data_IF_256482561130
#
_entry.id   IF_256482561130
#
_cell.length_a   1.000
_cell.length_b   1.000
_cell.length_c   1.000
_cell.angle_alpha   90.00
_cell.angle_beta   90.00
_cell.angle_gamma   90.00
#
_symmetry.space_group_name_H-M   'P 1'
#
loop_
_entity.id
_entity.type
_entity.pdbx_description
1 polymer ?
#
# COMPACT_ATOMS: atom_id res chain seq x y z
N UNK A 1 -4.34 -63.38 -18.24
CA UNK A 1 -4.21 -62.22 -18.19
C UNK A 1 -6.11 -61.28 -17.71
N UNK A 2 -6.29 -60.56 -16.81
CA UNK A 2 -7.29 -59.84 -16.24
C UNK A 2 -7.17 -59.27 -17.06
N UNK A 3 -9.16 -59.24 -17.82
CA UNK A 3 -9.45 -58.33 -18.74
C UNK A 3 -10.06 -56.99 -17.88
N UNK A 4 -9.61 -56.15 -18.43
CA UNK A 4 -10.38 -54.97 -17.57
C UNK A 4 -11.80 -54.42 -18.59
N UNK A 5 -12.47 -54.68 -17.42
CA UNK A 5 -13.99 -54.38 -17.61
C UNK A 5 -14.29 -53.01 -17.52
N UNK A 6 -15.47 -52.54 -17.81
CA UNK A 6 -15.80 -50.99 -18.41
C UNK A 6 -15.89 -50.34 -17.02
N UNK A 7 -16.64 -50.98 -15.70
CA UNK A 7 -16.85 -50.92 -14.43
C UNK A 7 -15.10 -50.71 -13.89
N UNK A 8 -13.85 -51.27 -14.06
CA UNK A 8 -12.79 -50.88 -13.33
C UNK A 8 -12.42 -49.34 -13.67
N UNK A 9 -13.08 -49.46 -15.05
CA UNK A 9 -12.41 -47.97 -16.08
C UNK A 9 -13.12 -46.57 -15.07
N UNK A 10 -14.51 -46.76 -15.17
CA UNK A 10 -15.54 -46.20 -14.17
C UNK A 10 -15.16 -45.88 -12.16
N UNK A 11 -14.54 -46.84 -12.29
CA UNK A 11 -14.36 -46.98 -10.56
C UNK A 11 -12.81 -45.99 -10.06
N UNK A 12 -11.66 -46.26 -11.37
CA UNK A 12 -10.74 -45.54 -11.73
C UNK A 12 -11.17 -44.03 -11.73
N UNK A 13 -12.01 -43.53 -12.69
CA UNK A 13 -11.97 -42.38 -12.76
C UNK A 13 -12.92 -41.71 -11.47
N UNK A 14 -14.28 -41.98 -10.63
CA UNK A 14 -14.51 -41.97 -10.11
C UNK A 14 -13.75 -41.61 -8.69
N UNK A 15 -12.70 -42.51 -8.29
CA UNK A 15 -11.70 -42.57 -7.38
C UNK A 15 -10.98 -40.95 -8.05
N UNK A 16 -10.53 -41.18 -9.06
CA UNK A 16 -9.86 -39.77 -9.47
C UNK A 16 -10.28 -38.49 -9.20
N UNK A 17 -11.68 -38.26 -10.03
CA UNK A 17 -12.43 -37.20 -9.76
C UNK A 17 -13.20 -36.78 -8.37
N UNK A 18 -13.48 -38.26 -7.08
CA UNK A 18 -13.75 -37.70 -6.11
C UNK A 18 -12.21 -37.40 -4.79
N UNK A 19 -11.07 -37.73 -5.91
CA UNK A 19 -10.07 -37.05 -4.61
C UNK A 19 -10.03 -35.75 -5.40
N UNK A 20 -10.29 -34.91 -6.33
CA UNK A 20 -10.14 -33.86 -6.98
C UNK A 20 -10.81 -32.68 -6.27
N UNK A 21 -12.47 -33.32 -6.43
CA UNK A 21 -13.42 -32.82 -5.92
C UNK A 21 -13.51 -32.53 -4.38
N UNK A 22 -12.44 -33.05 -3.70
CA UNK A 22 -12.66 -33.43 -2.03
C UNK A 22 -11.67 -32.09 -1.75
N UNK A 23 -10.32 -32.00 -2.52
CA UNK A 23 -9.53 -31.12 -2.43
C UNK A 23 -9.99 -29.73 -2.71
N UNK A 24 -10.47 -29.94 -3.79
CA UNK A 24 -11.04 -28.45 -4.37
C UNK A 24 -12.59 -27.59 -3.03
N UNK A 25 -13.33 -28.71 -2.49
CA UNK A 25 -14.07 -28.56 -1.51
C UNK A 25 -12.59 -27.79 -0.43
N UNK A 26 -12.34 -28.80 0.22
CA UNK A 26 -11.25 -28.44 1.18
C UNK A 26 -10.32 -26.62 1.16
N UNK A 27 -10.27 -26.24 -0.05
CA UNK A 27 -9.53 -25.36 -0.49
C UNK A 27 -10.87 -24.07 -0.27
N UNK A 28 -11.92 -24.52 -0.94
CA UNK A 28 -13.06 -23.68 -1.13
C UNK A 28 -13.37 -23.53 0.26
N UNK A 29 -13.65 -24.20 1.28
CA UNK A 29 -13.78 -24.27 2.36
C UNK A 29 -12.85 -23.36 3.70
N UNK A 30 -11.49 -23.68 3.30
CA UNK A 30 -10.49 -22.77 3.84
C UNK A 30 -10.50 -21.27 3.26
N UNK A 31 -10.65 -21.29 1.94
CA UNK A 31 -10.70 -20.02 1.45
C UNK A 31 -11.66 -19.03 1.94
N UNK A 32 -12.78 -19.49 2.13
CA UNK A 32 -14.35 -18.66 2.77
C UNK A 32 -13.78 -18.36 4.10
N UNK A 33 -13.23 -19.24 4.85
CA UNK A 33 -13.44 -19.51 6.65
C UNK A 33 -11.82 -18.59 7.13
N UNK A 34 -10.97 -18.63 5.96
CA UNK A 34 -10.06 -17.48 6.12
C UNK A 34 -10.05 -15.94 5.71
N UNK A 35 -11.40 -16.17 5.06
CA UNK A 35 -11.53 -14.73 3.75
C UNK A 35 -11.71 -13.40 4.82
N UNK A 36 -10.24 -12.67 5.17
CA UNK A 36 -10.98 -11.35 6.62
C UNK A 36 -12.10 -10.90 5.81
N UNK A 37 -13.16 -10.73 4.94
CA UNK A 37 -14.32 -10.03 4.72
C UNK A 37 -13.89 -9.03 3.50
N UNK A 38 -14.70 -8.21 2.98
CA UNK A 38 -14.04 -7.45 1.79
C UNK A 38 -14.05 -6.05 2.50
N UNK A 39 -13.10 -5.74 2.61
CA UNK A 39 -12.43 -4.84 2.93
C UNK A 39 -12.84 -3.26 2.90
N UNK A 40 -13.93 -3.23 1.59
CA UNK A 40 -14.88 -2.49 1.34
C UNK A 40 -16.17 -2.91 0.87
N UNK A 41 -17.25 -2.48 1.44
CA UNK A 41 -18.52 -3.43 1.53
C UNK A 41 -19.04 -2.99 0.21
N UNK A 42 -18.56 -1.26 -0.92
CA UNK A 42 -19.26 -1.32 -1.90
C UNK A 42 -18.23 -0.08 -2.56
N UNK A 43 -17.21 -1.42 -3.74
CA UNK A 43 -16.23 -0.62 -4.68
C UNK A 43 -16.78 1.04 -5.34
N UNK A 44 -18.37 0.58 -5.76
CA UNK A 44 -19.14 2.02 -6.25
C UNK A 44 -18.72 3.39 -5.71
N UNK A 45 -19.19 3.05 -4.31
CA UNK A 45 -19.35 4.25 -3.15
C UNK A 45 -17.94 4.57 -3.09
N UNK A 46 -16.97 3.99 -2.74
CA UNK A 46 -15.14 4.01 -2.44
C UNK A 46 -14.55 4.86 -3.99
N UNK A 47 -15.37 4.44 -5.12
CA UNK A 47 -14.75 4.92 -6.33
C UNK A 47 -15.26 6.20 -6.12
N UNK A 48 -16.75 6.77 -6.00
CA UNK A 48 -17.28 8.33 -6.01
C UNK A 48 -16.61 8.92 -4.99
N UNK A 49 -16.57 9.01 -3.75
CA UNK A 49 -15.50 9.16 -3.32
C UNK A 49 -13.98 9.64 -2.95
N UNK A 50 -13.14 8.59 -3.87
CA UNK A 50 -11.74 8.69 -4.31
C UNK A 50 -12.08 9.48 -5.10
N UNK A 51 -12.58 10.01 -6.22
CA UNK A 51 -13.13 11.26 -7.09
C UNK A 51 -13.00 12.85 -6.65
N UNK A 52 -13.95 12.95 -5.49
CA UNK A 52 -14.01 13.66 -4.84
C UNK A 52 -13.29 14.09 -3.91
N UNK A 53 -11.89 13.26 -2.86
CA UNK A 53 -11.40 13.07 -2.18
C UNK A 53 -9.98 13.55 -2.99
N UNK A 54 -9.76 13.58 -4.35
CA UNK A 54 -8.75 13.43 -5.17
C UNK A 54 -9.07 14.95 -5.73
N UNK A 55 -10.28 15.30 -6.13
CA UNK A 55 -10.50 16.75 -6.92
C UNK A 55 -9.96 17.49 -5.50
N UNK A 56 -10.53 17.51 -4.24
CA UNK A 56 -10.10 18.28 -3.28
C UNK A 56 -8.55 18.06 -2.74
N UNK A 57 -7.94 17.23 -2.68
CA UNK A 57 -6.09 17.21 -2.89
C UNK A 57 -5.44 17.90 -3.51
N UNK A 58 -5.94 17.86 -5.04
CA UNK A 58 -5.51 18.64 -5.90
C UNK A 58 -5.98 20.32 -5.68
N UNK A 59 -6.83 20.99 -5.17
CA UNK A 59 -7.17 21.88 -5.28
C UNK A 59 -6.42 22.75 -3.67
N UNK A 60 -5.87 21.79 -3.33
CA UNK A 60 -4.92 22.33 -2.11
C UNK A 60 -3.40 22.56 -3.09
N UNK A 61 -3.19 22.38 -3.71
CA UNK A 61 -2.16 22.99 -4.45
C UNK A 61 -1.01 22.82 -3.71
N UNK A 62 -0.66 21.98 -2.91
CA UNK A 62 0.49 21.43 -2.52
C UNK A 62 1.46 21.21 -3.19
N UNK A 63 2.74 21.69 -3.53
CA UNK A 63 3.82 21.02 -3.83
C UNK A 63 5.03 20.63 -2.45
N UNK A 64 5.04 18.87 -3.05
CA UNK A 64 5.74 18.45 -1.91
C UNK A 64 6.64 17.46 -2.52
N UNK A 65 7.78 17.77 -1.96
CA UNK A 65 9.42 17.08 -2.41
C UNK A 65 9.74 16.75 -1.16
N UNK A 66 10.45 15.33 -1.05
CA UNK A 66 11.58 14.73 -0.32
C UNK A 66 12.95 14.24 -0.70
N UNK A 67 13.59 14.46 0.17
CA UNK A 67 15.35 13.95 0.06
C UNK A 67 16.20 13.65 1.03
N UNK A 68 17.40 12.98 0.73
CA UNK A 68 17.84 12.52 2.08
C UNK A 68 19.45 13.78 1.88
N UNK A 69 19.30 13.68 2.86
CA UNK A 69 20.13 14.83 3.55
C UNK A 69 21.47 14.06 4.82
N UNK A 70 22.23 12.98 4.43
CA UNK A 70 22.95 12.34 5.15
C UNK A 70 22.04 11.07 5.66
N UNK A 71 21.79 10.96 6.77
CA UNK A 71 20.82 10.17 8.16
C UNK A 71 19.40 11.05 8.39
N UNK A 72 19.37 12.11 7.33
CA UNK A 72 17.94 12.62 8.08
C UNK A 72 17.37 12.79 6.43
N UNK A 73 15.74 12.84 6.72
CA UNK A 73 14.99 12.62 5.58
C UNK A 73 14.47 14.51 5.81
N UNK A 74 14.34 14.77 4.61
CA UNK A 74 13.73 15.79 4.39
C UNK A 74 12.85 16.33 3.15
N UNK A 75 11.79 16.65 4.00
CA UNK A 75 9.98 16.83 3.65
C UNK A 75 10.11 18.42 3.19
N UNK A 76 9.50 18.49 2.13
CA UNK A 76 9.58 19.92 1.39
C UNK A 76 7.45 19.77 1.40
N UNK A 77 7.18 20.96 2.19
CA UNK A 77 5.33 21.12 1.66
C UNK A 77 5.25 22.55 1.91
N UNK A 78 4.89 22.76 0.78
CA UNK A 78 4.60 24.20 0.08
C UNK A 78 3.21 24.19 -0.57
N UNK A 79 2.71 25.49 -0.40
CA UNK A 79 1.32 26.10 -0.76
C UNK A 79 2.00 27.44 -1.48
N UNK A 80 1.33 27.73 -3.00
CA UNK A 80 2.06 28.97 -3.28
C UNK A 80 3.33 29.65 -3.37
N UNK A 81 4.07 28.23 -3.12
CA UNK A 81 5.37 28.62 -3.00
C UNK A 81 6.03 29.08 -1.37
N UNK A 82 5.53 29.12 -0.40
CA UNK A 82 5.16 28.96 1.01
C UNK A 82 5.58 27.90 1.96
N UNK A 83 6.37 28.03 2.55
CA UNK A 83 6.70 26.64 3.37
C UNK A 83 5.34 26.49 4.54
N UNK A 84 4.39 25.57 4.32
CA UNK A 84 3.44 25.32 4.94
C UNK A 84 3.99 23.93 6.44
N UNK A 85 3.54 23.80 7.72
CA UNK A 85 3.88 22.75 8.37
C UNK A 85 2.01 22.07 8.98
N UNK A 86 1.62 21.13 8.04
CA UNK A 86 0.14 20.48 7.72
C UNK A 86 0.02 19.53 8.76
N UNK A 87 -0.56 19.03 9.28
CA UNK A 87 -0.56 18.37 10.96
C UNK A 87 -0.23 16.45 9.88
N UNK A 88 0.86 16.08 9.96
CA UNK A 88 1.33 14.58 9.43
C UNK A 88 0.34 13.73 10.25
N UNK A 89 -0.44 13.12 9.78
CA UNK A 89 -1.18 11.79 10.05
C UNK A 89 -0.49 10.74 10.45
N UNK A 90 0.95 9.95 9.31
CA UNK A 90 1.58 9.26 9.21
C UNK A 90 2.45 9.17 8.01
N UNK A 91 3.82 8.81 7.95
CA UNK A 91 4.52 8.85 7.11
C UNK A 91 5.83 7.38 7.32
N UNK A 92 5.39 6.75 6.25
CA UNK A 92 6.51 5.41 5.56
C UNK A 92 7.58 5.72 5.22
N UNK A 93 8.33 5.62 4.97
CA UNK A 93 10.06 5.60 4.13
C UNK A 93 10.10 4.19 4.41
N UNK A 94 10.29 3.42 3.32
CA UNK A 94 10.74 2.42 2.48
C UNK A 94 10.82 1.91 1.00
N UNK A 95 11.43 0.86 1.16
CA UNK A 95 12.00 0.41 -0.57
C UNK A 95 10.82 -0.03 -1.18
N UNK A 96 11.21 0.47 -2.66
CA UNK A 96 9.55 0.41 -3.40
C UNK A 96 9.47 -1.25 -3.63
N UNK A 97 10.24 -2.45 -3.08
CA UNK A 97 10.27 -3.90 -3.74
C UNK A 97 10.00 -4.10 -1.79
N UNK A 98 10.11 -3.92 -1.26
CA UNK A 98 10.59 -4.59 0.08
C UNK A 98 10.26 -4.19 1.54
N UNK A 99 8.74 -4.14 2.30
CA UNK A 99 8.40 -3.77 3.33
C UNK A 99 9.16 -4.31 4.73
N UNK A 100 9.82 -4.94 4.77
CA UNK A 100 10.98 -5.84 6.03
C UNK A 100 11.90 -3.80 6.33
N UNK A 101 11.85 -2.95 5.15
CA UNK A 101 12.81 -1.86 5.69
C UNK A 101 12.11 -0.70 5.80
N UNK A 102 10.23 -0.88 5.74
CA UNK A 102 9.64 0.22 6.18
C UNK A 102 10.14 0.77 7.58
N UNK A 103 10.44 2.09 7.62
CA UNK A 103 10.29 2.55 8.74
C UNK A 103 9.34 3.86 9.00
N UNK A 104 8.76 4.67 9.80
CA UNK A 104 7.97 5.67 10.74
C UNK A 104 8.44 6.56 10.80
N UNK A 105 9.23 7.66 9.81
CA UNK A 105 9.80 9.10 10.42
C UNK A 105 8.75 9.84 11.21
N UNK A 106 9.44 9.96 12.33
CA UNK A 106 8.57 11.35 13.03
C UNK A 106 9.20 12.56 12.68
N UNK A 107 8.30 13.40 12.63
CA UNK A 107 9.12 14.97 11.30
C UNK A 107 8.74 15.90 12.78
N UNK A 108 9.57 16.97 12.15
CA UNK A 108 10.03 17.87 13.54
C UNK A 108 10.09 18.81 11.82
N UNK A 109 9.21 20.24 12.12
CA UNK A 109 8.91 21.17 11.29
C UNK A 109 10.14 22.38 11.79
N UNK A 110 11.46 22.64 11.20
CA UNK A 110 12.27 23.44 11.65
C UNK A 110 12.04 25.12 11.17
N UNK A 111 10.29 25.10 10.49
CA UNK A 111 10.15 26.72 9.79
C UNK A 111 10.07 26.64 8.70
N UNK A 112 10.83 25.96 7.73
CA UNK A 112 10.83 25.47 6.39
C UNK A 112 10.79 24.18 5.97
N UNK A 113 11.22 23.65 6.43
CA UNK A 113 11.17 21.53 6.27
C UNK A 113 10.67 21.27 7.42
N UNK A 114 10.21 19.83 6.98
CA UNK A 114 10.10 18.84 8.38
C UNK A 114 11.13 18.08 8.00
N UNK A 115 12.16 17.44 8.93
CA UNK A 115 13.13 17.18 9.24
C UNK A 115 12.70 15.52 10.03
N UNK A 116 13.47 14.13 10.12
CA UNK A 116 13.28 13.09 10.40
C UNK A 116 14.44 12.05 10.14
N UNK A 117 15.03 11.59 11.45
CA UNK A 117 15.87 10.33 11.10
C UNK A 117 15.70 9.42 10.23
N UNK A 118 16.54 8.65 9.74
CA UNK A 118 15.63 7.67 8.84
C UNK A 118 17.58 6.92 8.46
N UNK A 119 17.14 5.54 7.65
CA UNK A 119 18.74 4.92 7.78
C UNK A 119 18.25 4.54 6.12
N UNK A 120 19.00 4.99 5.62
CA UNK A 120 18.66 4.18 3.68
C UNK A 120 20.23 4.49 3.17
N UNK A 121 19.82 3.05 2.64
CA UNK A 121 21.32 2.50 1.56
C UNK A 121 21.04 3.59 0.36
N UNK A 122 22.07 2.97 -0.53
CA UNK A 122 21.90 3.63 -2.15
C UNK A 122 20.75 2.36 -2.83
N UNK A 123 19.98 3.48 -3.87
CA UNK A 123 18.68 2.88 -4.23
C UNK A 123 17.31 3.65 -4.51
N UNK A 124 16.48 3.30 -4.59
CA UNK A 124 15.23 3.51 -4.98
C UNK A 124 14.22 3.45 -3.84
N UNK A 125 13.94 4.83 -2.68
CA UNK A 125 13.07 4.42 -1.52
C UNK A 125 11.87 5.50 -1.54
N UNK A 126 10.62 4.81 -1.24
CA UNK A 126 9.01 6.15 -0.98
C UNK A 126 9.24 6.41 0.22
N UNK A 127 9.02 7.43 -0.24
CA UNK A 127 8.00 8.49 1.51
C UNK A 127 6.70 8.45 0.81
N UNK A 128 5.69 7.21 1.32
CA UNK A 128 4.15 7.50 1.90
C UNK A 128 3.73 8.72 2.48
N UNK A 129 3.20 9.41 2.21
CA UNK A 129 2.57 10.81 3.11
C UNK A 129 1.45 10.81 3.05
N UNK A 130 0.83 11.00 4.28
CA UNK A 130 -0.62 11.18 5.00
C UNK A 130 -0.40 12.26 5.72
N UNK A 131 -0.56 13.50 5.11
CA UNK A 131 -1.65 14.96 5.93
C UNK A 131 -2.49 15.57 5.69
N UNK A 132 -3.01 15.97 6.67
CA UNK A 132 -4.07 16.61 6.82
C UNK A 132 -4.07 18.33 7.14
N UNK A 133 -4.72 18.92 5.89
CA UNK A 133 -4.67 20.42 5.84
C UNK A 133 -5.68 20.80 6.89
N UNK A 134 -5.68 22.07 6.90
CA UNK A 134 -6.29 23.48 8.06
C UNK A 134 -7.91 22.81 8.08
N UNK A 135 -8.41 22.61 6.63
CA UNK A 135 -10.01 22.90 5.90
C UNK A 135 -10.38 21.50 6.67
N UNK A 136 -9.48 20.57 6.89
CA UNK A 136 -9.69 19.05 7.18
C UNK A 136 -9.25 18.12 5.65
N UNK A 137 -8.86 18.67 4.88
CA UNK A 137 -8.86 17.70 3.42
C UNK A 137 -7.41 16.72 3.85
N UNK A 138 -8.02 15.51 3.34
CA UNK A 138 -6.79 14.26 3.28
C UNK A 138 -5.80 15.13 2.04
N UNK A 139 -4.51 14.82 2.70
CA UNK A 139 -3.53 14.66 1.14
C UNK A 139 -3.06 13.64 1.41
N UNK A 140 -2.70 12.64 0.42
CA UNK A 140 -1.88 11.82 0.57
C UNK A 140 -1.16 11.37 -0.72
N UNK A 141 0.63 11.18 -1.01
CA UNK A 141 0.98 10.92 -1.65
C UNK A 141 2.40 10.25 -1.66
N UNK A 142 2.86 9.66 -2.69
CA UNK A 142 4.12 8.62 -2.67
C UNK A 142 4.84 9.39 -3.41
N UNK A 143 6.40 10.01 -2.20
CA UNK A 143 7.07 10.73 -3.40
C UNK A 143 8.41 9.98 -3.15
N UNK A 144 9.30 9.84 -4.41
CA UNK A 144 9.86 8.90 -4.98
C UNK A 144 11.60 9.75 -4.34
N UNK A 145 11.98 8.85 -3.41
CA UNK A 145 13.43 9.87 -2.94
C UNK A 145 14.73 8.73 -3.12
N UNK A 146 15.77 8.99 -4.57
CA UNK A 146 16.40 8.37 -4.78
C UNK A 146 18.13 8.87 -4.00
N UNK A 147 18.27 7.86 -3.38
CA UNK A 147 19.90 7.51 -2.30
C UNK A 147 20.67 7.48 -3.26
N UNK A 148 21.84 8.32 -3.76
CA UNK A 148 22.55 8.14 -4.84
C UNK A 148 24.28 7.08 -3.89
N UNK A 149 24.91 6.78 -4.62
CA UNK A 149 25.78 6.37 -4.32
C UNK A 149 27.07 7.03 -4.12
#
# INVERSE_FOLDING_TARGET
MTEIKGWHVFATFAVAFGIIISVNLTLAFNAVRTFPGLEVKNSYVTSQSFDVDRAAQLALGWDVAAHLEGDELVLSIAEDGLAISPVIEGAIFGRATMVKADQFPDFTFDGTVHRAPVRADAGNWNLRLRARADDGTLFQQRVIVQVGL
#
